data_IF_971830603531
#
_entry.id   IF_971830603531
#
_cell.length_a   1.000
_cell.length_b   1.000
_cell.length_c   1.000
_cell.angle_alpha   90.00
_cell.angle_beta   90.00
_cell.angle_gamma   90.00
#
_symmetry.space_group_name_H-M   'P 1'
#
loop_
_entity.id
_entity.type
_entity.pdbx_description
1 polymer ?
#
# COMPACT_ATOMS: atom_id res chain seq x y z
N UNK A 1 -8.77 5.05 -59.84
CA UNK A 1 -7.90 5.41 -58.90
C UNK A 1 -8.51 5.04 -57.12
N UNK A 2 -8.01 3.25 -57.05
CA UNK A 2 -8.34 3.23 -55.74
C UNK A 2 -7.28 4.07 -54.59
N UNK A 3 -7.87 4.59 -53.47
CA UNK A 3 -7.12 5.17 -52.15
C UNK A 3 -7.30 4.51 -51.51
N UNK A 4 -5.97 3.68 -51.02
CA UNK A 4 -5.91 2.66 -50.20
C UNK A 4 -5.69 3.82 -48.56
N UNK A 5 -6.52 3.88 -47.75
CA UNK A 5 -6.35 4.52 -46.56
C UNK A 5 -5.68 3.73 -45.89
N UNK A 6 -4.10 3.52 -45.84
CA UNK A 6 -3.52 2.66 -44.89
C UNK A 6 -4.27 3.32 -42.83
N UNK A 7 -5.21 2.29 -42.30
CA UNK A 7 -5.76 2.46 -41.08
C UNK A 7 -4.33 2.91 -40.19
N UNK A 8 -3.90 3.62 -39.50
CA UNK A 8 -2.69 4.31 -38.83
C UNK A 8 -3.35 2.98 -37.12
N UNK A 9 -2.74 2.00 -37.00
CA UNK A 9 -2.83 1.14 -36.07
C UNK A 9 -2.32 1.95 -34.74
N UNK A 10 -3.38 2.56 -33.72
CA UNK A 10 -2.97 3.31 -32.44
C UNK A 10 -2.67 2.23 -31.54
N UNK A 11 -1.71 2.18 -31.30
CA UNK A 11 -1.06 0.77 -30.21
C UNK A 11 -2.23 1.44 -29.11
N UNK A 12 -3.65 0.72 -28.77
CA UNK A 12 -4.41 0.71 -27.73
C UNK A 12 -4.25 -0.27 -27.43
N UNK A 13 -2.94 -0.17 -25.93
CA UNK A 13 -2.77 -1.59 -25.31
C UNK A 13 -3.81 -1.79 -24.54
N UNK A 14 -4.72 -1.13 -23.82
CA UNK A 14 -6.23 -1.37 -22.91
C UNK A 14 -7.25 0.12 -22.53
N UNK A 15 -6.86 1.05 -24.15
CA UNK A 15 -8.09 2.02 -24.06
C UNK A 15 -8.00 2.94 -23.21
N UNK A 16 -7.39 2.69 -21.71
CA UNK A 16 -7.30 3.34 -20.27
C UNK A 16 -6.37 4.65 -20.28
N UNK A 17 -5.37 5.12 -21.33
CA UNK A 17 -4.85 6.13 -21.00
C UNK A 17 -5.04 6.89 -20.41
N UNK A 18 -5.89 7.28 -20.17
CA UNK A 18 -6.47 8.83 -19.21
C UNK A 18 -6.93 8.36 -17.88
N UNK A 19 -7.21 7.32 -18.24
CA UNK A 19 -7.66 6.85 -16.64
C UNK A 19 -7.38 7.01 -15.18
N UNK A 20 -8.00 7.25 -14.63
CA UNK A 20 -7.86 7.38 -12.79
C UNK A 20 -6.52 6.23 -12.35
N UNK A 21 -7.08 4.85 -13.11
CA UNK A 21 -6.34 3.54 -12.28
C UNK A 21 -5.07 3.80 -13.04
N UNK A 22 -5.01 4.11 -14.46
CA UNK A 22 -3.74 4.45 -15.07
C UNK A 22 -3.04 5.13 -14.59
N UNK A 23 -3.60 6.29 -14.65
CA UNK A 23 -2.43 7.42 -13.64
C UNK A 23 -2.04 6.82 -12.14
N UNK A 24 -2.90 6.46 -11.64
CA UNK A 24 -2.43 5.54 -10.07
C UNK A 24 -1.58 4.22 -10.51
N UNK A 25 -1.82 3.18 -11.37
CA UNK A 25 -0.77 2.51 -11.66
C UNK A 25 0.67 3.38 -11.85
N UNK A 26 0.85 4.35 -13.05
CA UNK A 26 1.94 4.87 -13.31
C UNK A 26 2.18 5.69 -11.91
N UNK A 27 1.93 6.48 -10.97
CA UNK A 27 2.39 7.08 -10.06
C UNK A 27 2.97 5.68 -8.74
N UNK A 28 2.33 5.13 -8.83
CA UNK A 28 2.89 3.65 -7.65
C UNK A 28 3.78 3.14 -8.44
N UNK A 29 4.25 3.01 -9.71
CA UNK A 29 5.63 2.66 -10.71
C UNK A 29 6.71 3.64 -10.20
N UNK A 30 6.25 5.01 -10.17
CA UNK A 30 7.18 6.44 -10.01
C UNK A 30 8.22 5.83 -8.72
N UNK A 31 6.71 6.16 -8.17
CA UNK A 31 7.31 5.88 -6.35
C UNK A 31 8.35 5.17 -6.26
N UNK A 32 7.85 4.04 -6.60
CA UNK A 32 8.99 2.83 -6.12
C UNK A 32 10.51 2.48 -7.14
N UNK A 33 9.95 3.20 -8.26
CA UNK A 33 11.06 2.80 -9.54
C UNK A 33 12.06 3.95 -9.54
N UNK A 34 11.18 5.27 -9.75
CA UNK A 34 11.81 6.38 -10.36
C UNK A 34 12.68 7.37 -8.86
N UNK A 35 14.08 7.27 -8.69
CA UNK A 35 14.68 8.17 -7.75
C UNK A 35 14.95 9.87 -7.70
N UNK A 36 14.04 9.73 -9.05
CA UNK A 36 13.44 11.70 -9.24
C UNK A 36 12.52 11.93 -8.60
N UNK A 37 11.35 11.13 -8.46
CA UNK A 37 10.37 11.28 -7.75
C UNK A 37 10.19 11.67 -6.37
N UNK A 38 10.26 12.40 -5.94
CA UNK A 38 10.07 13.03 -4.69
C UNK A 38 9.85 12.30 -3.53
N UNK A 39 8.33 11.50 -3.70
CA UNK A 39 8.39 10.35 -2.96
C UNK A 39 9.42 9.26 -2.67
N UNK A 40 10.19 8.98 -3.74
CA UNK A 40 10.97 7.85 -3.45
C UNK A 40 11.94 7.40 -2.64
N UNK A 41 12.34 9.15 -1.76
CA UNK A 41 13.10 8.14 -0.37
C UNK A 41 11.65 7.72 0.68
N UNK A 42 10.76 7.76 0.51
CA UNK A 42 9.75 7.40 1.77
C UNK A 42 9.17 5.62 1.11
N UNK A 43 9.43 5.16 -0.32
CA UNK A 43 9.04 4.16 -0.81
C UNK A 43 9.80 3.13 -1.43
N UNK A 44 10.36 3.50 -2.32
CA UNK A 44 11.50 2.58 -3.08
C UNK A 44 12.64 3.11 -2.79
N UNK A 45 13.37 3.99 -2.32
CA UNK A 45 14.03 4.12 -0.99
C UNK A 45 13.93 3.62 0.42
N UNK A 46 12.94 3.45 0.59
CA UNK A 46 12.97 2.36 2.12
C UNK A 46 12.66 1.28 1.65
N UNK A 47 12.66 0.73 0.61
CA UNK A 47 12.74 -0.82 0.08
C UNK A 47 11.37 -1.21 -0.59
N UNK A 48 10.16 -0.64 -0.31
CA UNK A 48 8.99 -0.50 -0.56
C UNK A 48 9.00 -0.96 -2.72
N UNK A 49 8.56 -2.26 -2.69
CA UNK A 49 8.30 -2.81 -4.08
C UNK A 49 6.83 -2.76 -4.59
N UNK A 50 7.02 -3.37 -5.93
CA UNK A 50 5.72 -3.12 -6.90
C UNK A 50 5.39 -4.85 -7.17
N UNK A 51 4.87 -5.50 -7.28
CA UNK A 51 4.56 -7.03 -7.61
C UNK A 51 5.14 -7.02 -9.36
N UNK A 52 5.71 -8.55 -9.60
CA UNK A 52 6.04 -8.35 -11.12
C UNK A 52 5.12 -8.47 -11.99
N UNK A 53 3.95 -8.71 -11.80
CA UNK A 53 2.78 -8.64 -12.43
C UNK A 53 2.07 -7.45 -12.96
N UNK A 54 2.15 -6.44 -11.24
CA UNK A 54 1.68 -5.23 -11.66
C UNK A 54 2.54 -4.48 -12.44
N UNK A 55 3.96 -4.77 -12.38
CA UNK A 55 4.90 -4.13 -12.60
C UNK A 55 4.79 -4.21 -14.23
N UNK A 56 4.62 -5.17 -14.30
CA UNK A 56 4.77 -5.23 -15.97
C UNK A 56 3.26 -5.52 -16.98
N UNK A 57 2.29 -5.65 -16.10
CA UNK A 57 1.11 -5.23 -16.71
C UNK A 57 -0.49 -4.40 -15.81
N UNK A 58 -0.80 -3.18 -16.22
CA UNK A 58 -2.23 -2.57 -16.74
C UNK A 58 -2.95 -3.02 -15.99
N UNK A 59 -3.18 -4.64 -17.12
CA UNK A 59 -4.64 -5.21 -16.78
C UNK A 59 -4.75 -5.83 -15.77
N UNK A 60 -3.44 -6.33 -15.42
CA UNK A 60 -3.41 -7.57 -14.33
C UNK A 60 -3.81 -6.49 -13.20
N UNK A 61 -3.01 -5.30 -13.27
CA UNK A 61 -3.57 -4.04 -12.10
C UNK A 61 -5.09 -3.31 -11.98
N UNK A 62 -5.60 -3.16 -13.19
CA UNK A 62 -7.04 -3.54 -13.47
C UNK A 62 -7.62 -4.55 -13.16
N UNK A 63 -7.65 -5.71 -13.36
CA UNK A 63 -8.49 -6.73 -13.18
C UNK A 63 -8.56 -7.50 -11.21
N UNK A 64 -7.31 -6.85 -10.84
CA UNK A 64 -7.26 -7.09 -9.49
C UNK A 64 -7.69 -6.10 -8.36
N UNK A 65 -7.61 -4.69 -8.76
CA UNK A 65 -7.98 -3.39 -8.42
C UNK A 65 -9.66 -3.19 -8.46
N UNK A 66 -10.07 -3.52 -9.20
CA UNK A 66 -11.42 -2.81 -10.26
C UNK A 66 -10.99 -1.49 -10.18
N UNK A 67 -12.29 -1.19 -10.76
CA UNK A 67 -12.06 0.30 -10.83
C UNK A 67 -12.33 1.05 -9.12
N UNK A 68 -11.83 2.65 -9.48
CA UNK A 68 -11.71 3.01 -7.98
C UNK A 68 -13.38 3.33 -7.97
N UNK A 69 -13.44 3.12 -6.67
CA UNK A 69 -15.18 3.64 -6.60
C UNK A 69 -15.78 5.11 -6.58
N UNK A 70 -15.17 6.00 -6.54
CA UNK A 70 -15.19 7.36 -6.69
C UNK A 70 -14.40 8.09 -6.88
N UNK A 71 -13.92 9.19 -7.50
CA UNK A 71 -12.75 10.01 -7.79
C UNK A 71 -12.12 10.34 -6.55
N UNK A 72 -12.69 10.69 -5.01
CA UNK A 72 -12.31 10.60 -4.03
C UNK A 72 -11.38 9.49 -3.38
N UNK A 73 -11.62 8.29 -3.81
CA UNK A 73 -10.79 7.49 -3.51
C UNK A 73 -9.03 7.47 -4.41
N UNK A 74 -8.08 6.59 -3.26
CA UNK A 74 -6.98 6.24 -4.07
C UNK A 74 -6.33 4.98 -3.40
N UNK A 75 -5.17 4.34 -4.00
CA UNK A 75 -4.73 3.50 -3.60
C UNK A 75 -3.81 3.19 -3.05
N UNK A 76 -4.02 2.40 -1.75
CA UNK A 76 -4.00 2.68 -0.54
C UNK A 76 -2.73 1.42 -0.08
N UNK A 77 -2.31 1.33 0.73
CA UNK A 77 -1.63 -0.07 1.28
C UNK A 77 -2.11 -0.38 2.52
N UNK A 78 -2.50 -1.72 2.74
CA UNK A 78 -3.28 -2.21 3.75
C UNK A 78 -2.04 -2.11 5.19
N UNK A 79 -0.64 -2.68 4.76
CA UNK A 79 0.28 -2.63 5.67
C UNK A 79 1.01 -1.61 5.01
N UNK A 80 1.99 -1.03 5.86
CA UNK A 80 2.54 0.18 5.25
C UNK A 80 3.84 0.01 4.94
N UNK A 81 4.43 -1.29 5.41
CA UNK A 81 5.58 -1.83 5.40
C UNK A 81 6.04 -3.09 4.05
N UNK A 82 4.57 -3.45 3.88
CA UNK A 82 4.58 -4.21 2.51
C UNK A 82 4.25 -3.69 1.15
N UNK A 83 4.55 -4.36 0.16
CA UNK A 83 4.52 -4.32 -1.13
C UNK A 83 3.42 -3.42 -1.91
N UNK A 84 3.47 -3.23 -2.71
CA UNK A 84 1.75 -2.87 -4.14
C UNK A 84 2.10 -4.03 -4.19
N UNK A 85 0.75 -5.20 -3.62
CA UNK A 85 0.13 -6.28 -4.65
C UNK A 85 -1.21 -6.18 -4.37
N UNK A 86 -2.11 -7.18 -4.73
CA UNK A 86 -3.73 -7.33 -4.53
C UNK A 86 -3.98 -7.49 -3.04
N UNK A 87 -2.82 -8.31 -2.35
CA UNK A 87 -2.96 -8.64 -1.04
C UNK A 87 -2.81 -7.12 0.11
N UNK A 88 -2.31 -6.83 -0.43
CA UNK A 88 -2.08 -5.76 0.25
C UNK A 88 -2.35 -4.24 0.00
N UNK A 89 -2.65 -4.13 -0.98
CA UNK A 89 -3.91 -2.73 -1.51
C UNK A 89 -4.98 -2.79 -1.82
N UNK A 90 -5.63 -1.45 -1.23
CA UNK A 90 -7.39 -1.37 -1.58
C UNK A 90 -7.41 -0.06 -1.83
N UNK A 91 -8.38 0.43 -2.60
CA UNK A 91 -9.01 1.78 -2.90
C UNK A 91 -9.49 2.71 -1.15
N UNK A 92 -8.80 3.53 -1.13
CA UNK A 92 -9.01 4.25 0.42
C UNK A 92 -9.73 5.72 0.02
N UNK A 93 -10.69 6.00 0.99
CA UNK A 93 -10.67 7.46 1.01
C UNK A 93 -9.35 8.06 2.15
N UNK A 94 -9.39 9.45 1.73
CA UNK A 94 -8.87 10.34 2.77
C UNK A 94 -9.09 10.26 4.29
N UNK A 95 -10.23 9.96 4.79
CA UNK A 95 -10.60 9.46 5.80
C UNK A 95 -9.60 8.47 6.07
N UNK A 96 -9.61 7.26 5.61
CA UNK A 96 -9.46 6.37 5.84
C UNK A 96 -7.63 5.90 6.06
N UNK A 97 -7.28 6.74 5.32
CA UNK A 97 -5.82 6.67 4.89
C UNK A 97 -5.40 7.69 6.12
N UNK A 98 -5.98 8.83 6.53
CA UNK A 98 -5.55 9.70 7.83
C UNK A 98 -5.32 8.47 8.97
N UNK A 99 -5.67 7.50 9.19
CA UNK A 99 -5.85 6.35 10.31
C UNK A 99 -4.09 5.66 9.91
N UNK A 100 -3.30 5.27 8.83
CA UNK A 100 -2.83 4.90 8.21
C UNK A 100 -1.63 5.37 8.61
N UNK A 101 -1.56 6.65 8.63
CA UNK A 101 -0.28 7.62 8.38
C UNK A 101 0.39 7.13 9.38
N UNK A 102 1.88 6.84 8.85
CA UNK A 102 3.27 6.78 9.43
C UNK A 102 4.14 7.09 10.50
N UNK A 103 3.44 7.93 10.79
CA UNK A 103 3.70 8.50 13.14
C UNK A 103 2.79 6.98 13.91
N UNK A 104 3.20 5.91 12.55
CA UNK A 104 3.12 5.05 13.87
C UNK A 104 4.59 4.77 14.35
N UNK A 105 4.17 4.53 15.42
CA UNK A 105 5.29 3.94 16.71
C UNK A 105 5.59 2.45 16.35
N UNK A 106 6.90 2.25 16.19
CA UNK A 106 7.25 0.43 15.38
C UNK A 106 7.34 0.21 17.11
N UNK A 107 6.94 -1.06 17.27
CA UNK A 107 7.35 -1.63 18.25
C UNK A 107 7.45 -3.01 17.83
N UNK A 108 8.01 -3.81 18.33
CA UNK A 108 8.81 -5.03 18.15
C UNK A 108 7.99 -6.37 19.09
N UNK A 109 6.96 -7.30 17.89
CA UNK A 109 6.06 -8.04 18.40
C UNK A 109 6.29 -9.59 17.57
N UNK A 110 6.98 -10.81 18.96
CA UNK A 110 6.89 -11.97 18.18
C UNK A 110 8.16 -11.95 17.41
N UNK A 111 8.75 -11.09 17.47
CA UNK A 111 10.02 -10.74 16.33
C UNK A 111 10.10 -10.32 15.39
N UNK A 112 9.24 -9.84 14.95
CA UNK A 112 8.47 -8.54 13.64
C UNK A 112 8.26 -7.49 14.03
N UNK A 113 8.63 -6.31 13.34
CA UNK A 113 8.35 -5.37 13.38
C UNK A 113 7.20 -4.61 12.75
N UNK A 114 6.29 -4.17 14.09
CA UNK A 114 4.89 -3.66 13.57
C UNK A 114 4.63 -2.21 13.84
N UNK A 115 3.46 -1.84 13.26
CA UNK A 115 2.86 -0.92 13.90
C UNK A 115 2.24 -0.80 15.15
N UNK A 116 2.19 -0.20 16.84
CA UNK A 116 1.67 0.17 17.83
C UNK A 116 0.47 -0.24 17.92
N UNK A 117 -0.13 0.24 16.47
CA UNK A 117 -1.64 0.30 16.51
C UNK A 117 -2.10 -1.11 16.08
N UNK A 118 -1.70 -1.40 15.26
CA UNK A 118 -1.71 -3.29 14.68
C UNK A 118 -1.37 -4.57 16.00
N UNK A 119 0.05 -3.70 16.61
CA UNK A 119 0.11 -4.90 17.72
C UNK A 119 -0.77 -4.81 18.72
N UNK A 120 -1.14 -3.67 19.04
CA UNK A 120 -2.36 -3.40 19.94
C UNK A 120 -3.52 -4.19 19.21
N UNK A 121 -4.57 -4.13 18.33
CA UNK A 121 -4.80 -5.01 17.92
C UNK A 121 -5.08 -6.55 18.11
N UNK A 122 -4.00 -7.32 17.76
CA UNK A 122 -3.40 -8.45 17.57
C UNK A 122 -3.14 -8.79 19.26
N UNK A 123 -2.98 -8.01 19.48
CA UNK A 123 -2.78 -8.66 21.41
C UNK A 123 -4.01 -8.24 22.52
N UNK A 124 -4.83 -7.59 21.85
CA UNK A 124 -5.99 -6.66 22.51
C UNK A 124 -5.49 -5.67 23.64
N UNK A 125 -4.59 -5.23 23.64
CA UNK A 125 -3.98 -4.32 24.38
C UNK A 125 -4.28 -2.70 24.05
N UNK A 126 -4.48 -1.58 25.16
CA UNK A 126 -5.46 -0.91 24.58
C UNK A 126 -4.49 0.23 24.52
N UNK A 127 -4.79 0.92 23.37
CA UNK A 127 -3.96 1.48 22.71
C UNK A 127 -3.47 2.77 23.30
N UNK A 128 -3.84 3.27 23.98
CA UNK A 128 -3.30 4.98 25.15
C UNK A 128 -2.50 4.33 25.76
N UNK A 129 -2.65 3.13 26.67
CA UNK A 129 -1.66 2.33 27.75
C UNK A 129 -0.16 2.53 27.02
N UNK A 130 -0.28 1.14 25.74
CA UNK A 130 0.95 1.28 25.17
C UNK A 130 1.67 2.18 24.35
N UNK A 131 0.68 3.53 23.99
CA UNK A 131 1.61 4.50 23.61
C UNK A 131 2.16 5.19 24.74
N UNK A 132 1.77 5.75 25.73
CA UNK A 132 1.84 6.16 27.19
C UNK A 132 3.76 5.49 27.48
N UNK A 133 3.27 4.20 27.28
CA UNK A 133 4.40 3.47 27.85
C UNK A 133 5.77 3.74 26.93
N UNK A 134 5.78 3.29 25.18
CA UNK A 134 6.17 3.74 24.45
C UNK A 134 6.89 5.00 24.47
N UNK A 135 6.15 6.15 25.16
CA UNK A 135 6.58 7.04 25.06
C UNK A 135 7.93 7.52 26.31
N UNK A 136 7.74 7.04 27.26
CA UNK A 136 7.99 6.82 28.64
C UNK A 136 9.22 6.11 29.14
N UNK A 137 9.64 5.50 27.72
CA UNK A 137 10.76 4.24 28.29
C UNK A 137 10.66 3.76 29.41
N UNK A 138 9.36 3.28 29.71
CA UNK A 138 9.35 2.49 31.26
C UNK A 138 9.21 0.67 30.24
N UNK A 139 10.55 0.46 30.64
CA UNK A 139 10.74 -1.18 29.89
C UNK A 139 9.80 -1.80 29.71
N UNK A 140 9.95 -2.29 28.61
CA UNK A 140 8.84 -3.12 27.71
C UNK A 140 9.25 -5.05 28.53
N UNK A 141 8.31 -4.87 29.36
CA UNK A 141 7.53 -6.21 29.74
C UNK A 141 7.55 -7.15 28.06
N UNK A 142 7.64 -8.37 27.97
CA UNK A 142 7.25 -8.93 27.05
C UNK A 142 5.78 -9.10 27.31
N UNK A 143 5.49 -8.66 26.50
CA UNK A 143 3.74 -8.81 26.14
C UNK A 143 3.33 -10.59 26.67
N UNK A 144 2.53 -10.83 27.63
CA UNK A 144 1.57 -11.86 27.80
C UNK A 144 0.79 -12.28 26.70
N UNK A 145 1.36 -13.52 26.13
CA UNK A 145 1.25 -14.33 24.68
C UNK A 145 -0.64 -14.40 25.53
N UNK A 146 -1.61 -14.20 24.30
CA UNK A 146 -2.92 -14.61 24.26
C UNK A 146 -3.04 -15.99 24.64
N UNK A 147 -3.74 -17.11 25.37
CA UNK A 147 -3.67 -18.78 25.20
C UNK A 147 -4.23 -18.95 24.16
N UNK A 148 -3.08 -20.02 23.63
CA UNK A 148 -2.85 -20.60 22.55
C UNK A 148 -4.31 -21.34 22.94
N UNK A 149 -5.42 -20.76 21.75
CA UNK A 149 -6.42 -21.84 21.43
C UNK A 149 -5.64 -23.19 21.07
N UNK A 150 -5.54 -23.87 21.57
CA UNK A 150 -5.13 -25.64 21.33
C UNK A 150 -6.66 -26.10 20.43
N UNK A 151 -6.67 -26.46 19.68
CA UNK A 151 -7.56 -27.58 19.23
C UNK A 151 -7.48 -28.56 20.34
#
# INVERSE_FOLDING_TARGET
MVVSVATIKNHTTHGMSRSKEYNTWCHIKSRCNNKRNKKYKDYGGAGVSVSKEWMNSFAVFLADMGNAPSKAHSIERIDVFGDYCKENCKWALPIEQGRNKRRHRLVEYNGETMPLSQACEVTGVNYRGALYRVNNDKHWMPIPQPPKFTE
#
